data_IF_263146686255
#
_entry.id   IF_263146686255
#
_cell.length_a   1.000
_cell.length_b   1.000
_cell.length_c   1.000
_cell.angle_alpha   90.00
_cell.angle_beta   90.00
_cell.angle_gamma   90.00
#
_symmetry.space_group_name_H-M   'P 1'
#
loop_
_entity.id
_entity.type
_entity.pdbx_description
1 polymer ?
#
# COMPACT_ATOMS: atom_id res chain seq x y z
N UNK A 1 -12.23 -4.50 -21.08
CA UNK A 1 -11.40 -5.29 -19.97
C UNK A 1 -9.70 -5.67 -19.58
N UNK A 2 -9.10 -5.91 -21.47
CA UNK A 2 -7.92 -6.31 -20.91
C UNK A 2 -7.03 -5.02 -20.58
N UNK A 3 -7.36 -4.07 -20.75
CA UNK A 3 -6.51 -2.89 -19.54
C UNK A 3 -6.73 -2.87 -18.62
N UNK A 4 -8.45 -3.30 -18.15
CA UNK A 4 -7.98 -2.97 -16.40
C UNK A 4 -7.54 -4.74 -15.77
N UNK A 5 -7.12 -5.75 -16.41
CA UNK A 5 -6.54 -6.54 -16.07
C UNK A 5 -5.06 -6.10 -16.21
N UNK A 6 -4.38 -5.96 -17.04
CA UNK A 6 -2.92 -5.19 -16.99
C UNK A 6 -2.80 -4.40 -15.97
N UNK A 7 -3.49 -3.47 -15.68
CA UNK A 7 -3.20 -2.13 -14.62
C UNK A 7 -3.40 -3.05 -13.62
N UNK A 8 -4.32 -4.46 -12.87
CA UNK A 8 -4.30 -4.88 -11.79
C UNK A 8 -2.94 -5.70 -11.83
N UNK A 9 -2.55 -6.42 -13.22
CA UNK A 9 -1.42 -7.30 -13.05
C UNK A 9 -0.18 -6.15 -12.60
N UNK A 10 0.08 -5.12 -13.50
CA UNK A 10 1.06 -4.06 -12.97
C UNK A 10 1.20 -3.62 -11.73
N UNK A 11 0.14 -3.63 -10.80
CA UNK A 11 -0.06 -2.84 -9.48
C UNK A 11 0.86 -3.59 -8.42
N UNK A 12 0.21 -5.55 -9.17
CA UNK A 12 1.09 -6.42 -8.28
C UNK A 12 2.23 -6.64 -8.35
N UNK A 13 2.85 -6.32 -9.61
CA UNK A 13 4.43 -6.67 -10.04
C UNK A 13 5.05 -6.55 -9.18
N UNK A 14 5.33 -5.43 -8.16
CA UNK A 14 6.54 -5.10 -7.44
C UNK A 14 6.34 -5.62 -6.11
N UNK A 15 4.84 -6.14 -5.06
CA UNK A 15 4.80 -6.58 -4.16
C UNK A 15 4.81 -8.18 -4.76
N UNK A 16 4.95 -8.87 -5.84
CA UNK A 16 5.18 -10.12 -6.51
C UNK A 16 6.39 -10.11 -5.76
N UNK A 17 7.59 -9.15 -6.58
CA UNK A 17 8.79 -9.74 -6.40
C UNK A 17 9.58 -9.55 -5.38
N UNK A 18 9.15 -8.51 -4.31
CA UNK A 18 9.19 -8.80 -2.71
C UNK A 18 8.59 -9.87 -2.00
N UNK A 19 8.12 -10.42 -2.28
CA UNK A 19 6.87 -10.90 -1.44
C UNK A 19 8.20 -12.58 -1.13
N UNK A 20 9.46 -13.06 -1.73
CA UNK A 20 10.34 -13.48 -1.30
C UNK A 20 11.00 -13.26 0.43
N UNK A 21 10.96 -12.03 0.83
CA UNK A 21 11.34 -11.75 1.95
C UNK A 21 10.53 -11.98 2.82
N UNK A 22 9.45 -12.25 3.04
CA UNK A 22 8.55 -12.49 3.94
C UNK A 22 8.15 -13.78 4.08
N UNK A 23 8.08 -14.56 2.53
CA UNK A 23 7.72 -16.07 2.20
C UNK A 23 8.71 -16.77 3.11
N UNK A 24 9.83 -16.18 3.36
CA UNK A 24 10.91 -17.11 4.00
C UNK A 24 10.95 -16.97 5.24
N UNK A 25 10.26 -16.21 6.10
CA UNK A 25 9.78 -16.16 7.51
C UNK A 25 8.30 -17.43 7.62
N UNK A 26 7.54 -17.68 6.62
CA UNK A 26 6.89 -18.54 6.74
C UNK A 26 7.15 -20.11 7.52
N UNK A 27 6.15 -20.36 8.23
CA UNK A 27 6.39 -21.84 8.81
C UNK A 27 5.98 -22.74 7.71
N UNK A 28 5.46 -22.97 6.88
CA UNK A 28 5.33 -23.90 5.56
C UNK A 28 4.98 -22.95 4.32
N UNK A 29 4.93 -24.21 2.67
CA UNK A 29 4.90 -23.48 1.72
C UNK A 29 3.32 -23.28 1.57
N UNK A 30 2.88 -24.56 2.46
CA UNK A 30 1.34 -24.64 2.26
C UNK A 30 0.45 -23.76 3.19
N UNK A 31 1.28 -23.00 4.16
CA UNK A 31 0.01 -22.24 4.89
C UNK A 31 0.15 -21.04 4.13
N UNK A 32 1.43 -20.38 3.69
CA UNK A 32 1.80 -19.69 2.24
C UNK A 32 0.69 -19.50 1.38
N UNK A 33 0.67 -20.51 0.99
CA UNK A 33 -0.28 -21.07 -0.48
C UNK A 33 -1.75 -20.49 -0.08
N UNK A 34 -2.57 -20.89 1.39
CA UNK A 34 -3.20 -20.62 2.17
C UNK A 34 -3.36 -19.58 2.35
N UNK A 35 -2.50 -18.51 2.88
CA UNK A 35 -2.78 -17.46 2.86
C UNK A 35 -3.12 -16.93 2.09
N UNK A 36 -2.44 -16.60 0.62
CA UNK A 36 -2.80 -15.88 -0.50
C UNK A 36 -4.11 -16.73 -1.04
N UNK A 37 -4.36 -17.51 -0.78
CA UNK A 37 -5.30 -17.87 -1.79
C UNK A 37 -7.08 -17.78 -1.28
N UNK A 38 -7.00 -17.20 0.33
CA UNK A 38 -8.17 -16.50 0.82
C UNK A 38 -7.84 -14.95 1.11
N UNK A 39 -6.35 -14.56 1.68
CA UNK A 39 -6.42 -13.30 1.89
C UNK A 39 -6.54 -12.33 1.00
N UNK A 40 -5.62 -12.77 -0.26
CA UNK A 40 -5.92 -12.02 -1.31
C UNK A 40 -7.46 -11.44 -1.67
N UNK A 41 -8.03 -12.12 -2.35
CA UNK A 41 -9.20 -12.47 -3.14
C UNK A 41 -10.25 -12.10 -1.98
N UNK A 42 -10.27 -12.72 -0.93
CA UNK A 42 -11.44 -12.14 -0.12
C UNK A 42 -11.12 -10.32 0.33
N UNK A 43 -9.99 -10.02 0.62
CA UNK A 43 -9.52 -8.84 0.94
C UNK A 43 -10.17 -7.79 0.02
N UNK A 44 -9.74 -8.47 -0.93
CA UNK A 44 -9.97 -7.41 -2.43
C UNK A 44 -11.16 -7.59 -2.87
N UNK A 45 -11.90 -8.35 -2.80
CA UNK A 45 -13.72 -8.02 -2.85
C UNK A 45 -14.06 -7.52 -1.74
N UNK A 46 -13.63 -7.53 -0.70
CA UNK A 46 -14.42 -7.16 0.47
C UNK A 46 -14.37 -5.57 0.42
N UNK A 47 -13.13 -4.75 0.34
CA UNK A 47 -12.30 -3.71 -0.13
C UNK A 47 -13.36 -2.87 -1.34
N UNK A 48 -13.26 -3.93 -2.59
CA UNK A 48 -14.32 -3.53 -3.38
C UNK A 48 -15.08 -2.87 -3.36
N UNK A 49 -15.90 -4.03 -2.74
CA UNK A 49 -17.31 -3.64 -2.19
C UNK A 49 -17.34 -2.29 -1.40
N UNK A 50 -17.04 -2.36 -0.32
CA UNK A 50 -17.23 -1.24 0.28
C UNK A 50 -17.14 0.07 -0.01
N UNK A 51 -15.73 0.35 -1.21
CA UNK A 51 -15.59 1.32 -1.85
C UNK A 51 -16.82 1.84 -3.09
N UNK A 52 -17.10 0.42 -3.36
CA UNK A 52 -18.36 1.26 -4.27
C UNK A 52 -19.13 1.31 -3.66
N UNK A 53 -19.61 1.15 -2.54
CA UNK A 53 -20.96 1.37 -1.66
C UNK A 53 -20.49 2.95 -0.99
N UNK A 54 -19.18 3.35 -0.68
CA UNK A 54 -19.60 4.54 0.08
C UNK A 54 -19.25 5.50 -1.17
N UNK A 55 -18.38 5.54 -2.41
CA UNK A 55 -18.07 5.96 -3.21
C UNK A 55 -19.53 6.48 -3.93
N UNK A 56 -20.31 5.48 -3.99
CA UNK A 56 -22.12 5.25 -5.05
C UNK A 56 -22.56 6.07 -3.81
N UNK A 57 -22.71 5.97 -2.21
CA UNK A 57 -23.61 6.54 -1.53
C UNK A 57 -22.94 8.59 -1.63
N UNK A 58 -21.84 8.97 -1.80
CA UNK A 58 -21.19 10.27 -2.04
C UNK A 58 -22.39 10.54 -3.01
N UNK A 59 -22.75 9.76 -4.06
CA UNK A 59 -23.69 10.64 -5.31
C UNK A 59 -25.06 11.41 -4.89
N UNK A 60 -25.69 10.04 -3.56
CA UNK A 60 -26.84 10.56 -2.56
C UNK A 60 -26.56 11.30 -2.19
N UNK A 61 -25.47 11.54 -1.18
CA UNK A 61 -25.53 12.51 0.02
C UNK A 61 -24.96 13.43 -0.51
N UNK A 62 -23.65 14.33 -1.58
CA UNK A 62 -23.43 15.09 -1.72
C UNK A 62 -23.57 15.42 -3.19
N UNK A 63 -24.20 14.96 -3.97
CA UNK A 63 -24.59 15.25 -5.54
C UNK A 63 -23.47 15.10 -6.54
N UNK A 64 -22.56 14.52 -6.37
CA UNK A 64 -21.17 14.24 -7.05
C UNK A 64 -20.46 13.02 -6.77
N UNK A 65 -19.96 12.42 -7.71
CA UNK A 65 -19.09 11.05 -6.54
C UNK A 65 -17.87 11.50 -6.33
N UNK A 66 -17.61 11.12 -5.62
CA UNK A 66 -16.59 11.71 -4.62
C UNK A 66 -15.22 10.00 -4.79
N UNK A 67 -14.51 10.31 -5.96
CA UNK A 67 -13.32 9.08 -5.71
C UNK A 67 -12.51 8.82 -4.64
N UNK A 68 -12.14 10.02 -4.02
CA UNK A 68 -10.74 10.63 -2.75
C UNK A 68 -11.81 10.38 -1.52
N UNK A 69 -11.11 8.95 -0.53
CA UNK A 69 -11.60 8.84 0.63
C UNK A 69 -10.94 9.90 1.72
N UNK A 70 -10.12 10.77 1.63
CA UNK A 70 -10.12 11.95 2.29
C UNK A 70 -11.37 12.95 2.19
N UNK A 71 -11.53 13.17 1.07
CA UNK A 71 -12.74 14.40 0.47
C UNK A 71 -14.04 13.73 1.17
N UNK A 72 -14.11 12.99 1.05
CA UNK A 72 -15.24 12.17 1.58
C UNK A 72 -15.42 12.32 2.78
N UNK A 73 -14.16 12.02 3.64
CA UNK A 73 -14.38 12.19 4.77
C UNK A 73 -14.66 13.45 5.58
N UNK A 74 -14.13 14.49 4.65
CA UNK A 74 -13.66 15.70 5.52
C UNK A 74 -15.52 16.30 5.22
N UNK A 75 -15.95 16.00 4.21
CA UNK A 75 -17.39 16.26 4.30
C UNK A 75 -18.53 15.47 4.84
N UNK A 76 -18.38 14.96 5.77
CA UNK A 76 -18.85 14.14 7.03
C UNK A 76 -19.50 15.18 7.90
N UNK A 77 -18.91 15.94 8.37
CA UNK A 77 -19.37 16.89 8.91
C UNK A 77 -19.46 17.14 10.16
N UNK A 78 -18.10 16.20 10.94
CA UNK A 78 -18.05 15.79 12.27
C UNK A 78 -17.09 15.66 12.24
N UNK A 79 -15.92 16.59 13.48
CA UNK A 79 -14.74 17.08 13.38
C UNK A 79 -14.00 15.85 14.06
N UNK A 80 -14.24 15.29 15.30
CA UNK A 80 -14.09 13.90 15.71
C UNK A 80 -14.25 12.88 14.46
N UNK A 81 -14.93 12.47 13.45
CA UNK A 81 -14.85 11.66 12.70
C UNK A 81 -13.94 11.83 11.23
N UNK A 82 -14.14 13.28 11.27
CA UNK A 82 -12.63 13.44 10.34
C UNK A 82 -11.79 13.34 10.94
N UNK A 83 -11.04 13.66 11.92
CA UNK A 83 -10.05 13.39 12.60
C UNK A 83 -9.79 11.63 12.74
N UNK A 84 -10.34 10.90 13.26
CA UNK A 84 -10.22 9.78 13.14
C UNK A 84 -10.22 8.87 11.54
N UNK A 85 -10.56 9.22 10.88
CA UNK A 85 -10.38 8.99 9.60
C UNK A 85 -8.83 9.69 8.88
N UNK A 86 -8.56 10.61 9.50
CA UNK A 86 -7.11 11.47 8.93
C UNK A 86 -6.24 10.22 9.60
N UNK A 87 -6.51 10.27 10.85
CA UNK A 87 -5.33 9.29 11.32
C UNK A 87 -5.57 7.51 10.96
N UNK A 88 -6.69 7.02 10.86
CA UNK A 88 -6.77 5.98 10.02
C UNK A 88 -5.72 5.83 8.59
N UNK A 89 -5.55 7.18 7.62
CA UNK A 89 -5.22 6.95 6.33
C UNK A 89 -4.31 6.67 7.03
N UNK A 90 -3.50 8.00 7.37
CA UNK A 90 -2.24 7.91 7.59
C UNK A 90 -1.81 6.51 8.19
N UNK A 91 -2.19 5.86 9.21
CA UNK A 91 -1.38 4.52 9.73
C UNK A 91 -1.57 3.68 8.53
N UNK A 92 -2.43 3.62 7.76
CA UNK A 92 -2.75 2.69 6.82
C UNK A 92 -1.92 3.03 5.55
N UNK A 93 -1.04 4.68 5.20
CA UNK A 93 -0.74 4.80 4.30
C UNK A 93 1.23 3.88 4.89
N UNK A 94 1.40 4.51 5.82
CA UNK A 94 2.22 3.90 6.44
C UNK A 94 2.81 2.70 6.72
N UNK A 95 1.63 1.90 7.04
CA UNK A 95 1.56 0.18 7.27
C UNK A 95 1.91 -0.77 5.61
N UNK A 96 1.27 0.54 4.69
CA UNK A 96 1.57 -0.63 3.24
C UNK A 96 2.47 0.18 2.80
N UNK A 97 3.13 1.23 2.87
CA UNK A 97 4.47 1.68 2.22
C UNK A 97 6.05 0.49 2.97
N UNK A 98 5.42 -0.21 4.62
CA UNK A 98 6.30 -0.51 5.04
C UNK A 98 6.81 -1.51 4.15
N UNK A 99 5.27 -2.86 4.42
CA UNK A 99 5.66 -4.03 3.72
C UNK A 99 5.66 -4.04 2.28
N UNK A 100 5.25 -3.29 1.33
CA UNK A 100 5.33 -3.15 -0.17
C UNK A 100 6.92 -2.66 -0.51
N UNK A 101 7.41 -1.87 0.10
CA UNK A 101 8.48 -0.52 -0.49
C UNK A 101 9.13 -0.54 0.83
N UNK A 102 9.45 -0.58 2.19
CA UNK A 102 10.54 -0.41 2.97
C UNK A 102 11.53 -1.71 3.33
N UNK A 103 10.51 -3.35 2.87
CA UNK A 103 11.35 -4.25 3.76
C UNK A 103 12.51 -5.15 3.18
N UNK A 104 11.48 -5.04 1.51
CA UNK A 104 13.14 -5.33 0.22
C UNK A 104 14.53 -4.39 0.34
N UNK A 105 14.17 -3.14 -0.21
CA UNK A 105 15.47 -2.50 0.28
C UNK A 105 16.03 -2.39 1.27
N UNK A 106 15.48 -2.55 2.15
CA UNK A 106 16.57 -2.90 3.83
C UNK A 106 17.02 -3.93 3.47
N UNK A 107 16.24 -5.25 3.59
CA UNK A 107 16.92 -6.42 3.35
C UNK A 107 17.83 -5.92 1.81
N UNK A 108 18.04 -6.20 1.16
CA UNK A 108 19.06 -5.75 -0.15
C UNK A 108 20.16 -5.36 -0.05
N UNK A 109 20.08 -3.67 0.86
CA UNK A 109 21.39 -3.16 1.64
C UNK A 109 21.98 -3.73 2.37
N UNK A 110 21.50 -5.03 3.31
CA UNK A 110 22.01 -5.72 4.54
C UNK A 110 22.75 -6.81 4.06
N UNK A 111 22.32 -7.25 2.43
CA UNK A 111 23.09 -8.41 2.04
C UNK A 111 24.16 -7.87 1.30
N UNK A 112 24.35 -6.55 0.97
CA UNK A 112 25.60 -6.17 -0.13
C UNK A 112 26.52 -6.03 0.82
N UNK A 113 26.81 -5.88 2.46
CA UNK A 113 27.87 -6.15 3.08
C UNK A 113 27.17 -6.29 4.60
N UNK A 114 26.80 -8.01 4.78
CA UNK A 114 26.23 -8.20 6.25
C UNK A 114 27.25 -7.68 7.38
N UNK A 115 28.33 -7.93 7.28
CA UNK A 115 29.55 -7.72 8.07
C UNK A 115 29.34 -5.65 8.93
N UNK A 116 28.91 -5.41 7.43
CA UNK A 116 29.24 -3.63 7.97
C UNK A 116 27.21 -3.13 8.66
N UNK A 117 26.24 -3.70 7.57
CA UNK A 117 25.22 -2.91 7.26
C UNK A 117 23.97 -4.07 8.05
N UNK A 118 23.53 -3.72 9.08
CA UNK A 118 22.44 -4.45 9.94
C UNK A 118 21.17 -3.71 8.80
N UNK A 119 20.19 -4.99 9.28
CA UNK A 119 18.86 -3.97 9.28
C UNK A 119 18.06 -2.93 9.07
N UNK A 120 18.75 -2.88 10.56
CA UNK A 120 18.07 -1.15 10.64
C UNK A 120 18.80 0.14 10.04
N UNK A 121 20.31 -0.50 9.79
CA UNK A 121 21.01 0.23 8.70
C UNK A 121 20.82 0.84 7.41
N UNK A 122 20.39 -0.71 7.18
CA UNK A 122 19.75 -0.86 5.30
C UNK A 122 18.62 -0.48 5.05
N UNK A 123 18.17 -0.27 5.89
CA UNK A 123 16.82 0.68 6.25
C UNK A 123 16.63 1.74 6.29
N UNK A 124 18.05 2.38 6.91
CA UNK A 124 17.70 3.78 6.94
C UNK A 124 18.75 4.08 6.11
N UNK A 125 19.27 3.62 4.93
CA UNK A 125 19.74 3.74 4.17
C UNK A 125 18.64 3.92 2.89
N UNK A 126 18.01 3.28 2.42
CA UNK A 126 16.75 3.08 1.98
C UNK A 126 15.87 4.42 2.24
N UNK A 127 15.25 4.60 3.41
CA UNK A 127 14.44 5.53 4.05
C UNK A 127 14.93 7.13 3.43
N UNK A 128 16.10 7.48 3.55
CA UNK A 128 17.39 8.09 3.26
C UNK A 128 17.24 8.50 1.75
N UNK A 129 17.36 7.19 1.11
CA UNK A 129 17.72 7.30 -0.60
C UNK A 129 16.29 7.64 -0.81
N UNK A 130 15.59 7.27 -0.49
CA UNK A 130 14.06 7.00 -1.34
C UNK A 130 13.51 8.94 -1.18
N UNK A 131 13.63 9.73 -0.19
CA UNK A 131 13.54 10.87 0.05
C UNK A 131 14.77 11.67 -0.81
N UNK A 132 15.64 11.46 -1.11
CA UNK A 132 16.44 12.14 -1.72
C UNK A 132 16.56 12.31 -3.26
N UNK A 133 15.90 10.56 -3.84
CA UNK A 133 14.98 10.49 -4.96
C UNK A 133 14.24 11.55 -5.24
N UNK A 134 13.71 11.95 -4.66
CA UNK A 134 12.13 13.13 -4.42
C UNK A 134 11.12 12.68 -5.62
N UNK A 135 10.44 11.27 -5.42
CA UNK A 135 9.83 10.68 -6.38
C UNK A 135 8.72 11.66 -7.06
N UNK A 136 8.06 12.31 -5.45
CA UNK A 136 7.15 13.14 -5.85
C UNK A 136 7.43 14.58 -7.02
N UNK A 137 8.81 14.80 -7.12
CA UNK A 137 8.97 15.72 -8.34
C UNK A 137 8.70 14.70 -9.88
N UNK A 138 9.14 13.74 -9.70
CA UNK A 138 8.87 12.95 -10.84
C UNK A 138 7.16 12.57 -11.48
N UNK A 139 6.26 12.60 -9.87
CA UNK A 139 4.80 12.88 -10.46
C UNK A 139 3.85 13.77 -10.62
N UNK A 140 4.87 14.65 -9.71
CA UNK A 140 4.30 15.89 -10.14
C UNK A 140 4.64 17.18 -11.59
N UNK A 141 5.55 16.32 -12.62
CA UNK A 141 6.05 16.60 -13.57
C UNK A 141 6.02 15.01 -14.30
N UNK A 142 4.82 14.67 -15.21
CA UNK A 142 4.24 14.18 -15.48
C UNK A 142 4.95 14.36 -16.92
N UNK A 143 5.41 15.40 -17.35
CA UNK A 143 6.69 16.16 -18.30
C UNK A 143 6.88 17.28 -17.14
#
# INVERSE_FOLDING_TARGET
MITATALVVSYFSGPLLNFGDFSRYGKSMGEIRRGNRWGLPFNFLLFSVVTVVIVSGTQSLFGKMITDPIETVSRVGNDLAVAIGLLTMITATIGINIVANFVSPAFDFSNCAPQKISFRTGGMIAAVGSILLTPWNLFNSPE
#
